data_IF_282128244868
#
_entry.id   IF_282128244868
#
_cell.length_a   1.000
_cell.length_b   1.000
_cell.length_c   1.000
_cell.angle_alpha   90.00
_cell.angle_beta   90.00
_cell.angle_gamma   90.00
#
_symmetry.space_group_name_H-M   'P 1'
#
loop_
_entity.id
_entity.type
_entity.pdbx_description
1 polymer ?
#
# COMPACT_ATOMS: atom_id res chain seq x y z
N UNK A 1 34.05 17.64 3.07
CA UNK A 1 32.82 18.62 3.85
C UNK A 1 31.92 17.95 4.28
N UNK A 2 31.34 17.75 5.55
CA UNK A 2 30.29 17.05 6.13
C UNK A 2 28.99 17.43 5.55
N UNK A 3 28.44 16.43 5.41
CA UNK A 3 26.65 16.58 5.00
C UNK A 3 26.02 17.50 6.36
N UNK A 4 25.01 18.89 6.22
CA UNK A 4 24.82 19.33 7.61
C UNK A 4 23.76 17.80 8.23
N UNK A 5 23.65 17.56 9.57
CA UNK A 5 22.57 16.97 9.93
C UNK A 5 21.31 16.98 9.75
N UNK A 6 20.53 16.58 9.30
CA UNK A 6 19.02 17.13 9.44
C UNK A 6 18.38 17.28 10.59
N UNK A 7 18.05 18.50 10.92
CA UNK A 7 17.39 18.94 12.00
C UNK A 7 16.43 18.02 12.49
N UNK A 8 16.29 17.52 13.23
CA UNK A 8 15.25 16.51 13.53
C UNK A 8 14.15 17.23 14.68
N UNK A 9 12.63 17.04 13.81
CA UNK A 9 11.52 17.74 15.07
C UNK A 9 11.64 17.55 16.14
N UNK A 10 10.87 17.91 17.40
CA UNK A 10 11.29 17.38 18.88
C UNK A 10 10.73 16.10 18.72
N UNK A 11 11.39 15.17 19.56
CA UNK A 11 9.71 14.01 19.98
C UNK A 11 8.84 15.03 20.58
N UNK A 12 7.58 14.96 20.23
CA UNK A 12 6.50 14.43 20.93
C UNK A 12 5.65 13.93 21.65
N UNK A 13 5.65 13.85 23.03
CA UNK A 13 4.52 12.84 23.55
C UNK A 13 3.20 12.77 23.17
N UNK A 14 2.65 11.42 23.46
CA UNK A 14 1.66 11.14 22.93
C UNK A 14 1.21 9.41 22.35
N UNK A 15 0.51 9.53 21.46
CA UNK A 15 -0.11 8.04 20.94
C UNK A 15 0.43 8.39 19.17
N UNK A 16 1.13 7.54 18.92
CA UNK A 16 1.27 7.50 17.78
C UNK A 16 1.44 6.44 16.88
N UNK A 17 1.38 6.33 15.88
CA UNK A 17 0.84 5.23 14.56
C UNK A 17 1.72 4.85 13.54
N UNK A 18 2.41 3.68 13.51
CA UNK A 18 3.56 3.37 12.31
C UNK A 18 2.80 2.13 11.35
N UNK A 19 2.66 2.37 10.38
CA UNK A 19 2.09 1.51 9.43
C UNK A 19 3.13 1.02 7.98
N UNK A 20 2.67 -0.13 7.64
CA UNK A 20 3.66 -0.60 6.78
C UNK A 20 2.09 -1.51 5.49
N UNK A 21 2.45 -1.14 4.24
CA UNK A 21 1.71 -1.40 3.16
C UNK A 21 2.59 -2.17 1.72
N UNK A 22 2.35 -3.42 1.69
CA UNK A 22 3.34 -3.79 1.15
C UNK A 22 3.06 -4.75 0.49
N UNK A 23 3.19 -5.19 -1.19
CA UNK A 23 2.64 -6.55 -1.99
C UNK A 23 3.51 -6.33 -3.35
N UNK A 24 2.50 -7.29 -4.35
CA UNK A 24 3.28 -7.42 -5.37
C UNK A 24 1.58 -7.78 -6.16
N UNK A 25 1.34 -7.00 -7.43
CA UNK A 25 0.57 -7.50 -8.45
C UNK A 25 1.20 -8.11 -9.67
N UNK A 26 0.79 -9.63 -9.92
CA UNK A 26 0.27 -9.94 -11.34
C UNK A 26 -0.74 -9.08 -11.62
N UNK A 27 -0.43 -8.70 -13.35
CA UNK A 27 -1.27 -8.03 -14.03
C UNK A 27 -1.45 -8.95 -15.16
N UNK A 28 -2.80 -8.90 -16.06
CA UNK A 28 -3.38 -9.51 -17.14
C UNK A 28 -2.01 -9.74 -17.84
N UNK A 29 -1.32 -8.93 -18.61
CA UNK A 29 -0.21 -8.61 -19.30
C UNK A 29 0.71 -9.20 -19.01
N UNK A 30 0.97 -10.11 -17.60
CA UNK A 30 2.23 -10.58 -17.35
C UNK A 30 3.37 -9.63 -16.59
N UNK A 31 3.01 -8.14 -16.59
CA UNK A 31 3.69 -7.18 -16.10
C UNK A 31 3.55 -7.68 -14.54
N UNK A 32 4.87 -7.49 -13.93
CA UNK A 32 4.82 -7.21 -12.13
C UNK A 32 4.80 -5.90 -11.92
N UNK A 33 3.92 -5.80 -10.65
CA UNK A 33 4.43 -4.56 -9.92
C UNK A 33 4.62 -4.85 -8.42
N UNK A 34 5.40 -4.12 -7.94
CA UNK A 34 5.78 -4.16 -6.41
C UNK A 34 5.22 -2.87 -5.86
N UNK A 35 5.56 -3.10 -4.51
CA UNK A 35 5.56 -1.82 -3.74
C UNK A 35 6.02 -2.51 -1.83
N UNK A 36 6.51 -1.22 -1.66
CA UNK A 36 7.25 -1.36 0.30
C UNK A 36 6.74 0.28 0.06
N UNK A 37 5.70 0.51 1.09
CA UNK A 37 5.74 1.86 1.87
C UNK A 37 5.29 2.03 3.01
N UNK A 38 5.65 3.11 3.50
CA UNK A 38 5.46 2.97 5.24
C UNK A 38 4.81 4.33 5.56
N UNK A 39 3.83 4.67 6.67
CA UNK A 39 3.30 5.70 6.74
C UNK A 39 3.74 5.65 8.53
N UNK A 40 3.48 7.34 8.55
CA UNK A 40 3.32 7.81 10.32
C UNK A 40 2.21 8.80 10.40
N UNK A 41 1.28 8.51 11.78
CA UNK A 41 -0.03 8.93 11.74
C UNK A 41 -0.66 9.40 10.69
N UNK A 42 -0.95 8.54 9.77
CA UNK A 42 -1.79 8.60 8.84
C UNK A 42 -1.07 8.93 7.19
N UNK A 43 -0.11 9.76 7.61
CA UNK A 43 0.98 10.40 6.33
C UNK A 43 2.12 9.61 6.14
N UNK A 44 2.12 9.58 4.83
CA UNK A 44 3.40 9.39 4.04
C UNK A 44 4.41 9.51 4.71
N UNK A 45 5.32 8.27 4.68
CA UNK A 45 6.77 8.65 5.47
C UNK A 45 7.74 8.14 4.54
N UNK A 46 7.85 7.27 4.04
CA UNK A 46 8.95 6.24 3.18
C UNK A 46 8.48 5.48 2.10
N UNK A 47 9.00 5.59 0.96
CA UNK A 47 8.21 4.03 0.12
C UNK A 47 9.52 3.78 -1.01
N UNK A 48 9.62 2.54 -1.01
CA UNK A 48 10.37 2.07 -2.37
C UNK A 48 9.97 2.52 -3.58
N UNK A 49 10.87 3.03 -4.58
CA UNK A 49 10.96 3.21 -5.84
C UNK A 49 11.76 2.18 -6.79
N UNK A 50 10.37 1.14 -7.47
CA UNK A 50 10.94 -0.16 -7.70
C UNK A 50 11.82 0.03 -9.11
N UNK A 51 12.01 1.02 -9.42
CA UNK A 51 12.68 1.38 -10.56
C UNK A 51 14.09 2.11 -10.69
N UNK A 52 14.50 2.64 -9.91
CA UNK A 52 15.77 3.15 -9.46
C UNK A 52 16.29 2.24 -8.16
N UNK A 53 15.53 2.04 -7.48
CA UNK A 53 16.14 1.10 -5.99
C UNK A 53 16.16 2.15 -5.26
N UNK A 54 15.83 2.87 -5.05
CA UNK A 54 15.94 4.31 -3.86
C UNK A 54 14.70 4.09 -2.86
N UNK A 55 14.57 4.83 -1.78
CA UNK A 55 13.69 4.66 -0.71
C UNK A 55 13.17 6.66 -1.30
N UNK A 56 12.12 7.02 -1.61
CA UNK A 56 11.90 8.03 -1.43
C UNK A 56 11.45 8.65 0.23
N UNK A 57 11.97 9.57 0.62
CA UNK A 57 11.68 10.29 1.68
C UNK A 57 10.75 11.49 1.83
N UNK A 58 9.38 11.41 2.33
CA UNK A 58 8.17 12.41 2.22
C UNK A 58 8.20 13.33 3.52
N UNK A 59 9.30 13.18 4.42
CA UNK A 59 9.39 13.45 5.63
C UNK A 59 10.75 13.43 6.09
N UNK A 60 11.15 14.82 6.49
CA UNK A 60 12.40 15.00 7.26
C UNK A 60 13.11 13.97 7.79
N UNK A 61 12.30 13.25 8.55
CA UNK A 61 12.99 12.65 9.98
C UNK A 61 13.03 10.93 9.11
N UNK A 62 12.52 11.08 7.88
CA UNK A 62 12.46 9.88 7.41
C UNK A 62 13.91 9.99 6.45
N UNK A 63 14.52 10.94 5.80
CA UNK A 63 16.04 11.05 5.46
C UNK A 63 16.65 10.16 6.42
N UNK A 64 16.57 9.86 7.67
CA UNK A 64 17.33 8.88 8.30
C UNK A 64 17.28 7.68 7.93
N UNK A 65 16.20 7.07 7.98
CA UNK A 65 15.92 5.71 7.73
C UNK A 65 16.27 5.64 5.74
N UNK A 66 15.76 6.22 5.42
CA UNK A 66 15.92 6.20 3.71
C UNK A 66 17.65 5.76 3.29
N UNK A 67 18.48 6.80 3.97
CA UNK A 67 19.92 6.71 4.05
C UNK A 67 20.58 5.13 4.91
N UNK A 68 20.25 5.10 5.79
CA UNK A 68 20.23 3.52 6.53
C UNK A 68 19.77 2.70 6.09
N UNK A 69 18.40 2.53 5.28
CA UNK A 69 18.08 1.43 4.43
C UNK A 69 19.12 1.22 2.99
N UNK A 70 19.26 2.25 2.49
CA UNK A 70 19.85 2.09 0.98
C UNK A 70 21.35 1.76 1.22
N UNK A 71 22.42 2.45 2.79
CA UNK A 71 23.73 1.89 2.61
C UNK A 71 23.22 0.54 3.47
N UNK A 72 22.27 0.17 3.70
CA UNK A 72 21.86 -1.53 3.91
C UNK A 72 21.53 -2.62 3.05
N UNK A 73 21.55 -1.98 1.77
CA UNK A 73 21.05 -2.69 0.84
C UNK A 73 19.63 -3.71 1.15
N UNK A 74 18.78 -2.66 1.89
CA UNK A 74 17.14 -2.95 1.88
C UNK A 74 16.55 -2.84 0.64
N UNK A 75 16.61 -2.09 0.12
CA UNK A 75 15.88 -1.86 -1.61
C UNK A 75 16.20 -3.21 -2.27
N UNK A 76 17.37 -3.49 -2.37
CA UNK A 76 17.50 -5.31 -3.57
C UNK A 76 17.06 -6.00 -2.74
N UNK A 77 16.81 -6.05 -1.77
CA UNK A 77 16.03 -6.93 -1.06
C UNK A 77 14.78 -7.25 -1.14
N UNK A 78 14.16 -6.40 -0.79
CA UNK A 78 12.56 -5.75 -1.51
C UNK A 78 12.28 -6.38 -2.32
N UNK A 79 13.23 -5.74 -3.03
CA UNK A 79 13.06 -5.85 -4.94
C UNK A 79 13.31 -7.47 -5.52
N UNK A 80 13.92 -8.31 -4.87
CA UNK A 80 13.48 -9.27 -5.00
C UNK A 80 12.93 -9.96 -4.37
N UNK A 81 12.91 -9.63 -2.76
CA UNK A 81 10.96 -10.28 -2.38
C UNK A 81 9.92 -9.89 -3.54
N UNK A 82 9.91 -8.89 -3.60
CA UNK A 82 8.82 -8.14 -4.62
C UNK A 82 8.64 -9.20 -5.57
N UNK A 83 9.79 -8.77 -6.69
CA UNK A 83 9.55 -9.98 -7.88
C UNK A 83 9.57 -11.14 -7.91
N UNK A 84 9.84 -11.99 -6.75
CA UNK A 84 10.16 -13.15 -7.22
C UNK A 84 9.51 -14.11 -6.11
N UNK A 85 9.95 -14.00 -5.12
CA UNK A 85 9.26 -14.74 -3.78
C UNK A 85 7.62 -14.12 -3.60
N UNK A 86 7.10 -12.93 -3.47
CA UNK A 86 5.80 -12.56 -3.77
C UNK A 86 5.04 -13.17 -4.70
N UNK A 87 5.80 -12.91 -5.89
CA UNK A 87 4.45 -13.66 -6.80
C UNK A 87 4.98 -15.47 -6.84
N UNK A 88 5.52 -15.97 -6.85
CA UNK A 88 5.32 -17.23 -6.28
C UNK A 88 4.55 -18.01 -5.40
N UNK A 89 4.38 -16.88 -4.27
CA UNK A 89 3.56 -17.21 -3.72
C UNK A 89 2.17 -16.89 -4.04
N UNK A 90 1.65 -15.49 -4.27
CA UNK A 90 0.70 -15.12 -5.24
C UNK A 90 -0.11 -16.31 -6.56
N UNK A 91 0.92 -16.88 -6.64
CA UNK A 91 0.41 -17.70 -8.03
C UNK A 91 -0.20 -19.13 -7.08
N UNK A 92 0.46 -19.76 -6.00
CA UNK A 92 0.11 -20.76 -5.28
C UNK A 92 -1.38 -19.85 -4.44
N UNK A 93 -1.47 -19.46 -4.21
CA UNK A 93 -2.49 -18.31 -3.09
C UNK A 93 -3.64 -18.12 -4.17
N UNK A 94 -3.51 -17.91 -5.54
CA UNK A 94 -4.81 -18.02 -6.12
C UNK A 94 -4.88 -19.41 -6.69
N UNK A 95 -4.31 -20.23 -6.82
CA UNK A 95 -4.97 -21.55 -7.01
C UNK A 95 -4.96 -22.41 -6.03
N UNK A 96 -4.59 -22.44 -4.58
CA UNK A 96 -5.37 -23.02 -3.39
C UNK A 96 -6.66 -22.21 -3.09
N UNK A 97 -6.83 -21.25 -3.50
CA UNK A 97 -8.20 -20.43 -3.54
C UNK A 97 -9.06 -20.36 -4.26
N UNK A 98 -9.08 -20.82 -5.54
CA UNK A 98 -9.60 -20.87 -6.93
C UNK A 98 -11.01 -20.71 -6.96
N UNK A 99 -11.71 -21.86 -6.24
CA UNK A 99 -12.68 -22.03 -6.10
C UNK A 99 -13.75 -20.58 -4.97
N UNK A 100 -12.80 -20.24 -4.26
CA UNK A 100 -13.18 -19.09 -3.65
C UNK A 100 -13.48 -17.99 -4.38
N UNK A 101 -12.17 -17.17 -4.82
CA UNK A 101 -11.82 -16.44 -5.28
C UNK A 101 -12.65 -16.16 -7.21
N UNK A 102 -12.91 -17.36 -7.74
CA UNK A 102 -13.76 -17.06 -8.88
C UNK A 102 -15.18 -17.21 -8.55
N UNK A 103 -15.30 -17.67 -7.11
CA UNK A 103 -17.37 -18.01 -7.06
C UNK A 103 -17.88 -16.43 -7.43
N UNK A 104 -19.05 -16.63 -7.64
CA UNK A 104 -19.66 -15.67 -8.23
C UNK A 104 -20.87 -15.64 -7.49
N UNK A 105 -21.32 -14.41 -6.51
CA UNK A 105 -22.87 -14.27 -5.98
C UNK A 105 -23.23 -12.98 -6.77
N UNK A 106 -24.35 -13.53 -6.62
CA UNK A 106 -25.37 -12.68 -7.47
C UNK A 106 -25.92 -11.60 -6.24
N UNK A 107 -25.97 -10.33 -6.66
CA UNK A 107 -26.74 -9.32 -5.29
C UNK A 107 -28.23 -9.33 -5.45
N UNK A 108 -28.31 -9.02 -4.25
CA UNK A 108 -29.91 -9.12 -4.01
C UNK A 108 -30.78 -7.41 -3.77
N UNK A 109 -30.72 -6.95 -4.67
CA UNK A 109 -30.85 -5.47 -5.34
C UNK A 109 -32.43 -5.05 -5.18
N UNK A 110 -32.56 -3.87 -4.19
CA UNK A 110 -33.51 -3.26 -3.56
C UNK A 110 -33.76 -2.09 -4.53
N UNK A 111 -34.76 -1.50 -4.72
CA UNK A 111 -35.33 -0.07 -5.09
C UNK A 111 -36.50 0.43 -3.87
N UNK A 112 -36.24 1.73 -3.82
CA UNK A 112 -36.95 2.53 -2.96
C UNK A 112 -37.35 3.92 -3.54
N UNK A 113 -38.14 4.44 -3.06
CA UNK A 113 -38.40 5.90 -3.14
C UNK A 113 -39.43 6.79 -1.32
N UNK A 114 -38.32 7.80 -1.59
CA UNK A 114 -39.06 8.52 -0.30
C UNK A 114 -39.42 10.16 -0.54
N UNK A 115 -40.35 10.06 -0.80
CA UNK A 115 -41.06 11.96 -1.42
C UNK A 115 -40.76 12.61 0.39
N UNK A 116 -40.04 13.81 0.45
CA UNK A 116 -40.15 14.27 1.08
C UNK A 116 -40.25 16.41 0.54
N UNK A 117 -41.13 16.97 0.73
CA UNK A 117 -41.44 18.69 0.81
C UNK A 117 -41.78 18.32 -0.88
N UNK A 118 -41.90 17.41 -1.49
CA UNK A 118 -42.19 17.48 -2.63
C UNK A 118 -40.87 16.98 -4.01
N UNK A 119 -39.56 16.50 -3.24
CA UNK A 119 -38.77 16.23 -4.15
C UNK A 119 -39.07 14.77 -3.71
N UNK A 120 -38.98 13.67 -4.94
CA UNK A 120 -38.88 11.91 -4.91
C UNK A 120 -37.05 11.52 -4.74
N UNK A 121 -37.27 11.34 -3.94
CA UNK A 121 -35.52 10.59 -3.61
C UNK A 121 -36.03 9.13 -4.01
N UNK A 122 -34.89 8.67 -5.23
CA UNK A 122 -35.03 7.71 -5.59
C UNK A 122 -33.29 6.56 -4.91
N UNK A 123 -33.65 5.52 -4.49
CA UNK A 123 -32.98 4.61 -3.76
C UNK A 123 -32.40 3.29 -4.30
N UNK A 124 -30.84 2.90 -5.11
CA UNK A 124 -31.00 1.45 -5.14
C UNK A 124 -29.88 0.95 -4.28
N UNK A 125 -30.21 -0.18 -3.60
CA UNK A 125 -29.23 -1.06 -2.51
C UNK A 125 -29.28 -2.23 -3.17
N UNK A 126 -27.73 -2.67 -3.96
CA UNK A 126 -27.13 -3.91 -3.76
C UNK A 126 -26.86 -4.74 -3.15
N UNK A 127 -27.45 -5.75 -2.34
CA UNK A 127 -26.52 -6.63 -1.00
C UNK A 127 -25.50 -7.54 -1.60
#
# INVERSE_FOLDING_TARGET
RAAPEPHLPPCVSGYHTRQQMYGCDLLENGEIRGYDQHAYDGRDFVALDMDTLTYTAADSGAVITKRKWEHEGVPERWKNYLEHTCIEWLRKYVEYGKDALERRERPHVKVSGKEIAGLLTLTCRAH
#
